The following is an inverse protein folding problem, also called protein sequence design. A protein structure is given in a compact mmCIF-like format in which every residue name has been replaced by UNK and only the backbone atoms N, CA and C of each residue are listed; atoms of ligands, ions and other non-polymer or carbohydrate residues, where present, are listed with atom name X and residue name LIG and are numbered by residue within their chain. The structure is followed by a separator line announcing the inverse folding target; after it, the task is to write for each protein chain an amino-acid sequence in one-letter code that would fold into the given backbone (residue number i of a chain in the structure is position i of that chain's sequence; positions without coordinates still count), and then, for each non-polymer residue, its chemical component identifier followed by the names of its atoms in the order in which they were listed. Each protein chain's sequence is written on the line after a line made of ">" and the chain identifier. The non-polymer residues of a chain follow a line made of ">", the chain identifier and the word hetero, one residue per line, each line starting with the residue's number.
data_IF_405407277194
#
_entry.id   IF_405407277194
#
_cell.length_a   1.000
_cell.length_b   1.000
_cell.length_c   1.000
_cell.angle_alpha   90.00
_cell.angle_beta   90.00
_cell.angle_gamma   90.00
#
_symmetry.space_group_name_H-M   'P 1'
#
loop_
_entity.id
_entity.type
_entity.pdbx_description
1 polymer ?
#
# COMPACT_ATOMS: atom_id res chain seq x y z
N UNK A 1 -0.93 15.75 -15.54
CA UNK A 1 -0.48 16.20 -14.80
C UNK A 1 -0.28 14.79 -13.17
N UNK A 2 -1.52 14.64 -13.39
CA UNK A 2 -1.79 13.73 -12.22
C UNK A 2 -1.32 12.18 -11.84
N UNK A 3 -0.80 11.78 -13.34
CA UNK A 3 0.33 10.30 -13.41
C UNK A 3 1.76 10.74 -12.61
N UNK A 4 2.17 11.95 -12.95
CA UNK A 4 3.29 12.26 -13.06
C UNK A 4 3.71 12.59 -11.48
N UNK A 5 2.88 13.59 -10.66
CA UNK A 5 2.64 13.91 -9.47
C UNK A 5 2.75 13.06 -8.27
N UNK A 6 1.88 12.06 -8.58
CA UNK A 6 1.46 10.58 -7.70
C UNK A 6 2.59 9.70 -7.87
N UNK A 7 3.30 9.67 -9.15
CA UNK A 7 4.46 9.19 -8.96
C UNK A 7 5.78 9.58 -8.33
N UNK A 8 5.67 11.15 -8.56
CA UNK A 8 6.94 12.04 -8.05
C UNK A 8 6.74 11.78 -6.41
N UNK A 9 5.50 11.94 -5.93
CA UNK A 9 5.00 12.01 -4.48
C UNK A 9 5.01 10.56 -3.87
N UNK A 10 5.06 9.49 -4.52
CA UNK A 10 5.35 8.14 -3.57
C UNK A 10 6.27 7.63 -3.77
N UNK A 11 7.22 8.05 -4.97
CA UNK A 11 8.55 7.81 -4.72
C UNK A 11 9.68 8.91 -4.09
N UNK A 12 8.90 10.29 -4.04
CA UNK A 12 10.08 10.44 -2.89
C UNK A 12 10.08 10.34 -1.86
N UNK A 13 8.19 10.32 -1.02
CA UNK A 13 8.08 9.84 0.42
C UNK A 13 9.19 8.40 0.71
N UNK A 14 8.84 7.15 -0.63
CA UNK A 14 9.56 6.17 -0.26
C UNK A 14 11.23 6.47 0.06
N UNK A 15 11.74 7.03 -0.87
CA UNK A 15 13.37 7.22 -0.74
C UNK A 15 13.37 8.30 0.56
N UNK A 16 13.11 9.19 0.49
CA UNK A 16 13.01 9.60 1.36
C UNK A 16 12.86 9.11 3.04
N UNK A 17 12.03 7.86 3.13
CA UNK A 17 11.96 6.90 3.96
C UNK A 17 13.28 6.26 4.45
N UNK A 18 13.57 5.52 3.02
CA UNK A 18 14.76 4.91 3.26
C UNK A 18 15.84 5.04 3.66
N UNK A 19 16.22 6.13 2.77
CA UNK A 19 17.42 6.98 3.12
C UNK A 19 17.53 7.69 4.58
N UNK A 20 16.30 8.26 5.07
CA UNK A 20 16.19 8.81 6.58
C UNK A 20 16.57 7.40 7.96
N UNK A 21 15.76 6.23 7.06
CA UNK A 21 15.79 5.18 8.15
C UNK A 21 17.55 4.68 8.14
N UNK A 22 18.25 4.74 6.69
CA UNK A 22 19.83 4.24 6.97
C UNK A 22 20.70 5.37 7.85
N UNK A 23 20.20 6.78 7.20
CA UNK A 23 21.41 7.61 7.95
C UNK A 23 20.69 8.25 9.47
N UNK A 24 19.80 8.53 9.78
CA UNK A 24 18.90 8.81 10.81
C UNK A 24 18.85 7.59 12.26
N UNK A 25 19.37 6.87 12.34
CA UNK A 25 18.91 6.52 13.75
C UNK A 25 18.36 6.50 14.45
N UNK A 26 19.12 7.90 15.35
CA UNK A 26 18.47 8.62 16.21
C UNK A 26 16.80 8.95 16.26
N UNK A 27 16.50 8.88 15.14
CA UNK A 27 14.97 9.49 14.95
C UNK A 27 13.94 8.54 15.69
N UNK A 28 13.28 8.86 16.48
CA UNK A 28 12.17 8.48 17.35
C UNK A 28 11.25 7.67 16.50
N UNK A 29 10.48 6.22 16.59
CA UNK A 29 9.67 5.52 16.09
C UNK A 29 8.27 6.60 15.48
N UNK A 30 7.94 7.13 16.32
CA UNK A 30 6.79 7.68 15.73
C UNK A 30 6.79 8.45 14.13
N UNK A 31 8.20 9.09 13.71
CA UNK A 31 8.53 10.04 12.60
C UNK A 31 8.51 8.63 11.88
N UNK A 32 8.78 7.56 11.52
CA UNK A 32 8.70 6.45 10.42
C UNK A 32 7.61 5.97 10.72
N UNK A 33 6.54 5.76 11.49
CA UNK A 33 4.81 5.65 11.32
C UNK A 33 4.16 7.07 10.72
N UNK A 34 4.69 7.66 11.33
CA UNK A 34 3.68 8.89 10.68
C UNK A 34 3.99 8.80 9.10
N UNK A 35 5.42 9.28 9.00
CA UNK A 35 5.33 8.32 6.81
C UNK A 35 5.06 7.28 6.29
N UNK A 36 4.89 6.16 6.94
CA UNK A 36 4.06 4.72 6.60
C UNK A 36 2.55 4.82 6.24
N UNK A 37 1.97 5.77 7.01
CA UNK A 37 0.42 6.78 7.47
C UNK A 37 0.41 7.61 5.81
N UNK A 38 1.20 8.71 5.78
CA UNK A 38 1.31 9.26 4.90
C UNK A 38 1.46 8.60 3.55
N UNK A 39 2.05 7.45 3.42
CA UNK A 39 2.05 6.56 2.00
C UNK A 39 1.01 6.14 2.07
N UNK A 40 0.21 5.39 2.75
CA UNK A 40 -0.71 4.55 2.42
C UNK A 40 -1.89 5.32 2.59
N UNK A 41 -1.95 6.96 2.54
CA UNK A 41 -3.44 7.70 2.85
C UNK A 41 -3.16 8.55 1.27
N UNK A 42 -2.05 8.63 0.45
CA UNK A 42 -2.13 8.69 -1.04
C UNK A 42 -3.54 8.08 -1.77
N UNK A 43 -3.86 6.99 -1.83
CA UNK A 43 -5.08 6.48 -2.29
C UNK A 43 -5.62 7.43 -2.10
N UNK A 44 -6.39 8.08 -1.43
CA UNK A 44 -7.55 8.96 -1.05
C UNK A 44 -7.43 10.48 -1.90
N UNK A 45 -6.24 10.57 -2.05
CA UNK A 45 -6.61 11.73 -3.11
C UNK A 45 -6.35 11.72 -4.60
N UNK A 46 -6.07 9.60 -4.57
CA UNK A 46 -6.48 9.74 -6.50
C UNK A 46 -7.74 8.77 -6.04
N UNK A 47 -8.39 9.20 -5.37
CA UNK A 47 -9.94 8.27 -5.14
C UNK A 47 -10.60 8.78 -6.04
N UNK A 48 -10.53 10.18 -6.37
CA UNK A 48 -11.85 11.11 -7.13
C UNK A 48 -11.75 10.28 -8.90
N UNK A 49 -10.16 11.09 -9.18
CA UNK A 49 -10.29 10.37 -10.66
C UNK A 49 -10.07 8.78 -10.87
N UNK A 50 -10.07 8.00 -9.70
CA UNK A 50 -9.77 6.67 -9.78
C UNK A 50 -10.80 5.63 -9.73
N UNK A 51 -12.55 6.26 -8.99
CA UNK A 51 -13.80 6.12 -9.36
C UNK A 51 -14.15 6.93 -10.87
N UNK A 52 -14.27 7.88 -11.67
CA UNK A 52 -14.35 8.25 -12.03
C UNK A 52 -13.64 7.77 -13.75
N UNK A 53 -12.36 7.34 -13.89
CA UNK A 53 -12.16 6.43 -14.71
C UNK A 53 -12.05 5.53 -14.57
N UNK A 54 -12.03 4.70 -13.64
CA UNK A 54 -11.14 3.27 -13.41
C UNK A 54 -12.36 1.94 -13.56
N UNK A 55 -11.69 1.01 -13.85
CA UNK A 55 -12.66 0.18 -13.96
C UNK A 55 -12.99 -0.19 -12.32
N UNK A 56 -14.09 -0.73 -12.52
CA UNK A 56 -14.87 -1.38 -10.93
C UNK A 56 -14.26 -2.51 -10.83
N UNK A 57 -14.18 -3.65 -11.32
CA UNK A 57 -13.46 -4.87 -11.18
C UNK A 57 -12.24 -4.53 -10.26
N UNK A 58 -11.27 -3.50 -10.78
CA UNK A 58 -9.68 -2.76 -10.17
C UNK A 58 -10.20 -2.08 -9.48
N UNK A 59 -11.07 -1.37 -8.56
CA UNK A 59 -11.33 -0.60 -7.81
C UNK A 59 -11.82 -1.71 -6.33
N UNK A 60 -12.79 -2.59 -6.77
CA UNK A 60 -12.96 -4.03 -5.64
C UNK A 60 -11.47 -4.61 -5.59
N UNK A 61 -11.04 -5.37 -6.32
CA UNK A 61 -9.64 -5.80 -6.26
C UNK A 61 -8.79 -4.68 -5.17
N UNK A 62 -8.84 -3.40 -5.16
CA UNK A 62 -8.09 -2.64 -4.46
C UNK A 62 -8.34 -2.42 -3.20
N UNK A 63 -9.99 -2.82 -2.94
CA UNK A 63 -10.60 -2.36 -1.56
C UNK A 63 -10.33 -4.25 -1.01
N UNK A 64 -10.35 -5.12 -1.14
CA UNK A 64 -9.87 -6.28 -1.00
C UNK A 64 -8.60 -6.75 -0.31
N UNK A 65 -7.34 -6.15 -1.30
CA UNK A 65 -6.14 -5.76 -1.20
C UNK A 65 -5.81 -5.01 0.42
N UNK A 66 -6.58 -4.14 0.22
CA UNK A 66 -6.50 -3.03 1.60
C UNK A 66 -7.25 -3.93 2.74
N UNK A 67 -8.27 -4.80 2.72
CA UNK A 67 -8.61 -5.48 3.84
C UNK A 67 -7.57 -6.76 4.31
N UNK A 68 -7.34 -7.08 3.01
CA UNK A 68 -5.81 -8.21 3.21
C UNK A 68 -4.82 -7.92 4.31
N UNK A 69 -4.41 -6.77 4.03
CA UNK A 69 -3.27 -6.09 4.62
C UNK A 69 -3.71 -5.42 6.25
N UNK A 70 -4.89 -5.21 6.19
CA UNK A 70 -5.47 -4.78 7.53
C UNK A 70 -6.00 -6.24 8.31
N UNK A 71 -6.62 -6.94 7.98
CA UNK A 71 -6.58 -8.37 8.71
C UNK A 71 -4.99 -9.05 8.92
N UNK A 72 -4.08 -8.98 8.26
CA UNK A 72 -2.73 -9.47 8.06
C UNK A 72 -2.32 -8.39 9.46
N UNK A 73 -2.51 -7.06 9.20
CA UNK A 73 -1.95 -6.49 10.67
C UNK A 73 -2.75 -6.85 12.21
N UNK A 74 -3.56 -7.43 11.83
CA UNK A 74 -4.42 -7.67 13.36
C UNK A 74 -3.72 -8.74 13.53
N UNK A 75 -3.23 -9.71 13.24
CA UNK A 75 -2.22 -11.18 13.21
C UNK A 75 -1.20 -10.51 13.79
N UNK A 76 -0.17 -9.67 13.05
CA UNK A 76 1.22 -9.15 13.33
C UNK A 76 1.01 -8.08 15.02
N UNK A 77 0.01 -7.80 15.37
CA UNK A 77 -0.58 -7.01 16.41
C UNK A 77 -0.45 -8.52 17.64
N UNK A 78 -1.17 -9.05 17.20
CA UNK A 78 -1.41 -10.72 18.45
C UNK A 78 0.28 -11.54 18.20
N UNK A 79 0.77 -11.13 19.06
CA UNK A 79 2.00 -12.09 19.41
C UNK A 79 1.47 -13.26 19.75
N UNK A 80 0.61 -13.89 20.48
CA UNK A 80 0.76 -14.99 21.32
C UNK A 80 0.62 -15.96 20.40
N UNK A 81 0.10 -16.01 19.25
CA UNK A 81 -0.19 -16.86 18.12
C UNK A 81 1.06 -17.39 17.47
N UNK A 82 1.57 -18.53 17.66
CA UNK A 82 2.62 -19.50 17.08
C UNK A 82 1.91 -19.34 15.47
N UNK A 83 3.49 -18.97 15.38
CA UNK A 83 3.76 -18.20 13.70
C UNK A 83 3.19 -16.75 12.77
N UNK A 84 2.62 -16.62 14.44
CA UNK A 84 2.05 -15.18 13.70
C UNK A 84 2.83 -13.56 12.61
N UNK A 85 4.49 -13.88 13.00
CA UNK A 85 4.86 -13.18 11.53
C UNK A 85 4.83 -13.71 10.21
N UNK A 86 4.92 -15.42 10.27
CA UNK A 86 4.65 -15.55 9.22
C UNK A 86 2.95 -15.66 8.42
N UNK A 87 2.68 -15.76 9.35
CA UNK A 87 0.59 -15.53 8.90
C UNK A 87 0.54 -13.85 8.25
N UNK A 88 1.00 -13.06 8.98
CA UNK A 88 1.45 -12.31 8.72
C UNK A 88 2.08 -11.62 7.35
N UNK A 89 3.40 -12.28 6.98
CA UNK A 89 3.70 -11.75 5.35
C UNK A 89 3.05 -12.74 4.33
N UNK A 90 2.13 -13.96 5.18
CA UNK A 90 1.19 -14.19 3.61
C UNK A 90 0.28 -13.42 3.23
N UNK A 91 -0.52 -12.75 4.57
CA UNK A 91 -1.58 -11.60 4.08
C UNK A 91 -0.96 -10.65 2.99
N UNK A 92 1.14 -10.45 3.47
CA UNK A 92 0.79 -9.12 2.76
C UNK A 92 1.72 -9.18 1.08
N UNK A 93 1.93 -10.67 1.35
CA UNK A 93 1.87 -11.59 -0.05
C UNK A 93 0.52 -11.75 -1.05
N UNK A 94 -0.21 -12.29 0.10
CA UNK A 94 -1.63 -12.10 -0.97
C UNK A 94 -2.67 -10.67 -1.07
N UNK A 95 -2.01 -9.88 -0.65
CA UNK A 95 -2.51 -8.50 -1.09
C UNK A 95 -1.90 -7.64 -1.85
N UNK A 96 -0.63 -7.90 -1.90
CA UNK A 96 0.05 -7.06 -2.92
C UNK A 96 -0.13 -8.72 -4.47
N UNK A 97 -0.19 -9.31 -4.54
CA UNK A 97 -1.02 -10.31 -5.38
C UNK A 97 -2.35 -9.39 -6.00
N UNK A 98 -3.37 -9.23 -4.94
CA UNK A 98 -4.39 -8.82 -5.22
C UNK A 98 -4.44 -7.43 -5.76
N UNK A 99 -3.04 -6.75 -5.25
CA UNK A 99 -3.17 -5.16 -5.90
C UNK A 99 -2.18 -5.33 -7.09
N UNK A 100 -1.50 -6.46 -7.73
CA UNK A 100 -1.18 -6.68 -9.10
C UNK A 100 -2.04 -7.07 -10.01
N UNK A 101 -3.11 -7.86 -9.34
CA UNK A 101 -4.43 -8.46 -10.36
C UNK A 101 -5.13 -7.11 -10.54
N UNK A 102 -5.48 -6.05 -10.11
CA UNK A 102 -6.02 -4.43 -9.72
C UNK A 102 -6.09 -3.85 -10.93
N UNK A 103 -4.50 -3.79 -11.47
CA UNK A 103 -3.42 -3.05 -12.16
C UNK A 103 -3.47 -4.02 -13.43
N UNK A 104 -3.43 -5.42 -13.57
CA UNK A 104 -3.45 -6.28 -14.64
C UNK A 104 -4.71 -6.12 -15.16
N UNK A 105 -5.54 -6.09 -14.47
CA UNK A 105 -7.37 -5.86 -14.94
C UNK A 105 -7.19 -4.36 -15.31
N UNK A 106 -7.49 -3.95 -14.54
CA UNK A 106 -8.18 -2.33 -14.73
C UNK A 106 -7.33 -1.24 -15.58
N UNK A 107 -6.01 -1.66 -15.60
CA UNK A 107 -5.10 -1.05 -17.23
C UNK A 107 -4.51 -1.37 -17.50
N UNK A 108 -4.29 -2.81 -17.91
CA UNK A 108 -3.62 -3.47 -18.94
C UNK A 108 -4.47 -4.06 -20.25
N UNK A 109 -5.47 -5.42 -18.86
CA UNK A 109 -6.50 -5.91 -19.92
C UNK A 109 -8.11 -4.84 -20.26
N UNK A 110 -7.93 -3.90 -19.69
CA UNK A 110 -9.02 -2.87 -19.92
C UNK A 110 -8.99 -2.01 -21.45
N UNK A 111 -7.50 -2.40 -21.72
CA UNK A 111 -7.28 -1.52 -23.30
C UNK A 111 -7.21 -2.89 -24.11
N UNK A 112 -7.33 -3.73 -23.95
CA UNK A 112 -7.69 -4.85 -25.20
C UNK A 112 -8.83 -5.48 -25.36
#
# INVERSE_FOLDING_TARGET
>A
AWAWGMTATVWGLAVLGALGKLFLPGVGRRFWILLYIALSWLVVIAFKPMIAHGSLIALVLLAAGGVLYMSGAVFYVRKKLTWFRAVWHGHVVAAAGVHWAAVLVGVVLTNA
#
